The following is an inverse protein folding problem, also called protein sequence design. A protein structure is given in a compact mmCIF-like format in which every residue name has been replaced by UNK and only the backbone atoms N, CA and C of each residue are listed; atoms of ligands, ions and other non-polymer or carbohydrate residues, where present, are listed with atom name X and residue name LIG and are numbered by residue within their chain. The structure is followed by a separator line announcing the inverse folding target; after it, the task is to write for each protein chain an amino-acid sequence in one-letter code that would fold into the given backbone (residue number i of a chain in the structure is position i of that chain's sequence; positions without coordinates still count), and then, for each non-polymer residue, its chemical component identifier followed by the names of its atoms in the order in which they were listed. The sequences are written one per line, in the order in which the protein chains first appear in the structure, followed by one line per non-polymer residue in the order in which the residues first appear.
data_IF_166189232185
#
_entry.id   IF_166189232185
#
_cell.length_a   1.000
_cell.length_b   1.000
_cell.length_c   1.000
_cell.angle_alpha   90.00
_cell.angle_beta   90.00
_cell.angle_gamma   90.00
#
_symmetry.space_group_name_H-M   'P 1'
#
loop_
_entity.id
_entity.type
_entity.pdbx_description
1 polymer ?
#
# COMPACT_ATOMS: atom_id res chain seq x y z
N UNK A 1 -16.20 -0.63 -5.44
CA UNK A 1 -14.71 -0.40 -5.50
C UNK A 1 -13.81 -0.87 -4.11
N UNK A 2 -13.36 -2.26 -4.12
CA UNK A 2 -12.64 -2.31 -2.76
C UNK A 2 -11.50 -1.81 -2.94
N UNK A 3 -11.05 -0.76 -1.31
CA UNK A 3 -9.96 -0.38 -1.51
C UNK A 3 -8.57 -1.13 -0.56
N UNK A 4 -7.99 -1.61 -1.38
CA UNK A 4 -6.70 -2.16 -0.56
C UNK A 4 -6.03 -1.53 0.35
N UNK A 5 -5.44 -1.16 1.46
CA UNK A 5 -4.15 -0.67 2.20
C UNK A 5 -3.22 -1.63 1.99
N UNK A 6 -1.88 -1.32 1.63
CA UNK A 6 -0.67 -1.85 2.14
C UNK A 6 0.36 -0.70 2.42
N UNK A 7 1.28 -1.52 4.12
CA UNK A 7 2.08 -0.47 4.12
C UNK A 7 3.54 -1.28 4.17
N UNK A 8 4.85 -0.76 4.20
CA UNK A 8 5.80 -1.60 4.67
C UNK A 8 6.67 -0.60 5.24
N UNK A 9 7.38 -0.87 6.83
CA UNK A 9 8.62 -0.19 7.58
C UNK A 9 9.55 -1.10 7.79
N UNK A 10 10.81 -0.37 7.85
CA UNK A 10 11.86 -1.05 8.24
C UNK A 10 12.20 -0.47 9.90
N UNK A 11 12.74 -1.31 10.87
CA UNK A 11 12.85 -1.07 12.15
C UNK A 11 14.48 -1.64 12.57
N UNK A 12 15.02 -0.76 13.72
CA UNK A 12 16.43 -1.61 13.95
C UNK A 12 16.21 -2.74 14.59
N UNK A 13 14.65 -3.12 15.28
CA UNK A 13 14.24 -4.00 15.49
C UNK A 13 12.79 -4.98 15.19
N UNK A 14 12.38 -5.61 15.81
CA UNK A 14 10.50 -6.34 15.01
C UNK A 14 9.86 -5.32 15.40
N UNK A 15 9.99 -5.11 16.79
CA UNK A 15 8.84 -4.79 17.35
C UNK A 15 8.32 -3.12 17.01
N UNK A 16 9.79 -2.35 16.70
CA UNK A 16 9.88 -0.53 15.73
C UNK A 16 9.62 -1.04 14.91
N UNK A 17 9.57 -2.37 13.46
CA UNK A 17 9.17 -2.47 12.07
C UNK A 17 7.99 -2.33 12.32
N UNK A 18 7.02 -3.55 12.99
CA UNK A 18 5.85 -3.16 13.46
C UNK A 18 4.82 -1.67 13.68
N UNK A 19 5.43 -1.17 14.79
CA UNK A 19 4.81 -0.21 15.31
C UNK A 19 4.82 0.90 14.03
N UNK A 20 6.05 1.02 13.28
CA UNK A 20 6.22 1.85 11.92
C UNK A 20 5.73 1.31 10.73
N UNK A 21 5.31 0.36 10.43
CA UNK A 21 3.32 -0.53 10.08
C UNK A 21 2.06 0.49 10.72
N UNK A 22 1.95 -0.24 11.62
CA UNK A 22 0.63 1.07 12.05
C UNK A 22 0.65 2.09 11.92
N UNK A 23 1.36 2.72 12.49
CA UNK A 23 1.48 4.70 12.27
C UNK A 23 1.25 4.96 10.50
N UNK A 24 1.61 3.88 9.45
CA UNK A 24 1.22 4.18 8.16
C UNK A 24 -0.20 3.29 7.49
N UNK A 25 -0.16 2.66 8.37
CA UNK A 25 -1.78 2.05 7.82
C UNK A 25 -2.86 3.05 8.84
N UNK A 26 -2.52 3.82 9.81
CA UNK A 26 -3.20 4.21 10.45
C UNK A 26 -3.24 5.29 9.85
N UNK A 27 -2.22 6.31 9.44
CA UNK A 27 -2.46 7.43 8.37
C UNK A 27 -3.41 7.44 7.56
N UNK A 28 -2.97 6.07 6.59
CA UNK A 28 -3.96 5.92 5.55
C UNK A 28 -5.07 5.63 5.54
N UNK A 29 -6.00 4.84 7.06
CA UNK A 29 -7.32 4.83 7.17
C UNK A 29 -7.75 6.09 7.82
N UNK A 30 -7.10 7.00 8.38
CA UNK A 30 -7.38 8.50 8.52
C UNK A 30 -7.54 9.35 7.22
N UNK A 31 -6.85 8.92 6.02
CA UNK A 31 -6.87 9.85 5.11
C UNK A 31 -8.46 9.27 4.06
N UNK A 32 -8.17 8.27 4.41
CA UNK A 32 -9.71 7.12 3.69
C UNK A 32 -10.89 7.74 3.97
N UNK A 33 -10.71 7.57 5.88
CA UNK A 33 -11.96 7.95 6.45
C UNK A 33 -12.48 9.37 6.07
N UNK A 34 -11.27 10.35 5.97
CA UNK A 34 -11.53 11.60 5.50
C UNK A 34 -11.65 11.95 4.58
N UNK A 35 -11.53 11.47 3.30
CA UNK A 35 -12.33 11.47 2.10
C UNK A 35 -13.71 10.86 2.09
N UNK A 36 -14.19 10.13 2.78
CA UNK A 36 -15.79 9.80 3.00
C UNK A 36 -16.20 10.93 3.31
N UNK A 37 -15.31 11.46 4.93
CA UNK A 37 -16.37 12.26 5.29
C UNK A 37 -16.96 13.75 4.89
N UNK A 38 -15.43 13.91 4.05
CA UNK A 38 -15.95 15.18 3.27
C UNK A 38 -16.83 15.36 1.57
N UNK A 39 -17.69 13.99 1.44
CA UNK A 39 -18.23 13.79 0.70
C UNK A 39 -19.55 14.15 1.17
N UNK A 40 -19.42 14.28 2.89
CA UNK A 40 -21.55 14.41 3.49
C UNK A 40 -20.71 15.65 3.60
N UNK A 41 -20.35 16.35 3.76
CA UNK A 41 -20.61 18.11 4.47
C UNK A 41 -20.43 19.07 3.21
N UNK A 42 -21.11 18.85 2.36
CA UNK A 42 -21.48 20.38 1.21
C UNK A 42 -22.91 20.61 1.30
N UNK A 43 -23.09 20.07 2.70
CA UNK A 43 -25.02 21.15 2.93
C UNK A 43 -24.46 21.40 4.45
N UNK A 44 -23.89 22.20 5.10
CA UNK A 44 -24.06 23.54 6.33
C UNK A 44 -22.57 24.10 6.73
N UNK A 45 -21.78 25.32 5.49
CA UNK A 45 -21.16 26.38 5.80
C UNK A 45 -21.16 27.24 5.14
N UNK A 46 -22.10 27.58 4.79
CA UNK A 46 -23.03 29.08 4.91
C UNK A 46 -23.12 29.14 5.98
N UNK A 47 -22.77 30.32 6.80
CA UNK A 47 -23.01 30.85 8.29
C UNK A 47 -21.95 30.44 9.38
N UNK A 48 -20.95 30.83 9.70
CA UNK A 48 -20.67 31.12 10.89
C UNK A 48 -19.14 32.28 10.44
N UNK A 49 -19.47 33.50 9.86
CA UNK A 49 -18.69 34.90 9.76
C UNK A 49 -19.22 35.53 11.13
N UNK A 50 -18.96 36.06 11.96
CA UNK A 50 -19.05 36.99 13.29
C UNK A 50 -19.40 36.17 14.47
N UNK A 51 -18.33 36.02 15.31
CA UNK A 51 -18.37 36.90 16.57
C UNK A 51 -17.37 36.97 17.49
N UNK A 52 -16.45 37.86 17.78
CA UNK A 52 -15.46 38.07 19.05
C UNK A 52 -14.30 37.28 19.48
N UNK A 53 -13.31 37.56 20.11
CA UNK A 53 -12.14 37.61 21.16
C UNK A 53 -12.91 38.52 22.16
N UNK A 54 -11.96 38.54 23.43
CA UNK A 54 -10.16 37.86 24.06
C UNK A 54 -10.58 37.44 25.66
N UNK A 55 -9.27 36.63 25.73
CA UNK A 55 -8.42 36.27 27.22
C UNK A 55 -9.20 35.67 28.59
N UNK A 56 -8.45 34.64 29.05
CA UNK A 56 -7.65 34.56 30.13
C UNK A 56 -6.57 33.40 30.52
N UNK A 57 -5.65 33.31 30.12
CA UNK A 57 -4.53 33.26 32.17
C UNK A 57 -5.16 32.42 32.70
N UNK A 58 -4.03 31.44 32.93
CA UNK A 58 -4.04 30.47 34.82
C UNK A 58 -3.77 29.19 34.18
N UNK A 59 -2.09 28.85 33.83
CA UNK A 59 -1.86 27.71 34.69
C UNK A 59 -2.32 26.10 34.45
N UNK A 60 -1.49 25.01 34.77
CA UNK A 60 0.00 24.74 34.92
C UNK A 60 -0.31 22.93 34.12
N UNK A 61 0.68 22.66 34.02
CA UNK A 61 1.30 21.60 34.23
C UNK A 61 2.84 21.13 33.33
N UNK A 62 3.76 20.97 33.91
CA UNK A 62 4.79 20.53 33.66
C UNK A 62 4.93 19.33 32.76
N UNK A 63 5.90 19.24 31.66
CA UNK A 63 6.36 17.67 31.56
C UNK A 63 7.46 18.29 30.39
N UNK A 64 8.85 17.76 31.46
CA UNK A 64 10.33 18.36 30.87
C UNK A 64 10.48 17.68 29.59
N UNK A 65 10.68 17.91 28.57
CA UNK A 65 12.16 17.29 27.94
C UNK A 65 12.53 18.19 26.67
N UNK A 66 13.63 18.99 27.52
CA UNK A 66 14.36 20.21 26.54
C UNK A 66 15.14 19.12 26.23
N UNK A 67 15.86 18.84 25.49
CA UNK A 67 16.63 18.35 24.41
C UNK A 67 17.38 18.48 23.20
N UNK A 68 18.15 19.13 22.79
CA UNK A 68 18.86 18.94 21.12
C UNK A 68 18.10 19.41 19.88
N UNK A 69 17.98 20.38 19.62
CA UNK A 69 18.23 20.81 18.62
C UNK A 69 19.43 20.60 17.72
N UNK A 70 19.84 20.19 16.27
CA UNK A 70 20.75 20.42 15.48
C UNK A 70 20.19 20.63 14.04
N UNK A 71 20.20 21.68 13.53
CA UNK A 71 20.20 22.16 12.18
C UNK A 71 20.53 21.29 10.97
N UNK A 72 19.41 21.22 10.22
CA UNK A 72 19.71 21.71 8.64
C UNK A 72 18.19 22.09 7.66
N UNK A 73 17.94 22.66 7.82
CA UNK A 73 16.87 22.71 6.70
C UNK A 73 17.61 22.44 4.86
N UNK A 74 16.88 22.01 4.14
CA UNK A 74 17.29 22.27 2.80
C UNK A 74 15.70 22.29 2.08
N UNK A 75 16.03 23.47 1.78
CA UNK A 75 15.12 24.24 0.83
C UNK A 75 14.76 23.46 -0.47
N UNK A 76 13.29 23.62 -0.97
CA UNK A 76 12.70 23.50 -2.06
C UNK A 76 13.67 23.84 -3.61
N UNK A 77 13.57 22.71 -4.60
CA UNK A 77 13.93 23.19 -5.79
C UNK A 77 13.52 21.96 -6.46
N UNK A 78 12.25 21.90 -6.75
CA UNK A 78 11.78 21.75 -8.31
C UNK A 78 12.65 22.10 -9.68
N UNK A 79 11.99 20.95 -10.17
CA UNK A 79 11.89 20.49 -11.63
C UNK A 79 11.42 19.31 -11.67
N UNK A 80 10.03 19.32 -12.10
CA UNK A 80 9.31 19.48 -13.32
C UNK A 80 9.54 18.16 -14.45
N UNK A 81 9.19 17.11 -14.04
CA UNK A 81 8.66 16.47 -15.57
C UNK A 81 7.33 15.76 -14.80
N UNK A 82 6.25 16.36 -14.84
CA UNK A 82 5.16 15.90 -15.38
C UNK A 82 4.89 15.62 -16.55
N UNK A 83 5.48 15.04 -17.13
CA UNK A 83 5.46 14.52 -18.77
C UNK A 83 5.86 13.65 -19.39
N UNK A 84 5.53 12.37 -19.04
CA UNK A 84 5.74 11.81 -19.92
C UNK A 84 5.07 10.27 -19.74
N UNK A 85 4.37 9.37 -20.84
CA UNK A 85 3.43 8.55 -20.32
C UNK A 85 3.37 7.44 -19.23
N UNK A 86 1.94 7.37 -19.01
CA UNK A 86 2.47 5.81 -18.00
C UNK A 86 2.76 4.18 -18.59
N UNK A 87 4.32 4.54 -19.51
CA UNK A 87 5.13 3.78 -20.00
C UNK A 87 5.14 2.43 -18.74
N UNK A 88 4.64 1.32 -19.60
CA UNK A 88 4.85 -0.16 -18.72
C UNK A 88 5.61 -0.36 -18.74
N UNK A 89 6.55 -0.08 -17.53
CA UNK A 89 7.54 -0.21 -16.65
C UNK A 89 7.69 -1.50 -15.82
N UNK A 90 8.19 -2.64 -16.04
CA UNK A 90 8.53 -4.25 -15.49
C UNK A 90 9.31 -3.67 -14.47
N UNK A 91 8.56 -3.83 -13.35
CA UNK A 91 9.06 -3.71 -12.04
C UNK A 91 9.93 -4.24 -10.72
N UNK A 92 9.73 -5.83 -11.37
CA UNK A 92 10.27 -6.96 -11.07
C UNK A 92 10.56 -8.21 -11.74
N UNK A 93 11.39 -9.28 -11.96
CA UNK A 93 11.53 -9.60 -12.96
C UNK A 93 12.39 -11.40 -12.20
N UNK A 94 11.39 -11.99 -11.77
CA UNK A 94 11.37 -13.41 -10.98
C UNK A 94 12.16 -14.65 -12.12
N UNK A 95 12.86 -15.31 -11.60
CA UNK A 95 13.51 -16.62 -12.61
C UNK A 95 13.11 -17.31 -11.52
N UNK A 96 12.94 -18.44 -12.09
CA UNK A 96 12.58 -19.80 -11.12
C UNK A 96 13.33 -20.88 -12.67
N UNK A 97 13.83 -21.78 -11.52
CA UNK A 97 13.94 -23.54 -12.44
C UNK A 97 12.27 -23.88 -12.17
N UNK A 98 11.70 -24.35 -13.36
CA UNK A 98 10.66 -24.52 -13.66
C UNK A 98 10.55 -26.55 -13.35
N UNK A 99 10.17 -27.29 -12.72
CA UNK A 99 9.97 -28.82 -13.11
C UNK A 99 8.91 -28.90 -13.73
N UNK A 100 8.83 -29.61 -14.47
CA UNK A 100 7.53 -30.62 -15.11
C UNK A 100 6.38 -31.06 -14.08
N UNK A 101 5.36 -30.45 -13.75
CA UNK A 101 4.04 -31.00 -13.08
C UNK A 101 3.16 -30.64 -13.57
N UNK A 102 1.68 -31.49 -12.89
CA UNK A 102 0.28 -30.97 -13.61
C UNK A 102 0.00 -29.92 -13.05
N UNK A 103 -1.32 -29.66 -13.92
CA UNK A 103 -1.96 -28.31 -13.54
C UNK A 103 -2.37 -27.95 -12.28
N UNK A 104 -2.98 -29.48 -11.56
CA UNK A 104 -3.64 -29.52 -10.11
C UNK A 104 -2.22 -28.98 -8.86
N UNK A 105 -1.07 -29.93 -9.42
CA UNK A 105 0.28 -29.31 -8.79
C UNK A 105 0.93 -28.06 -8.84
N UNK A 106 0.81 -28.11 -9.78
CA UNK A 106 0.60 -26.42 -10.01
C UNK A 106 0.13 -25.10 -9.01
N UNK A 107 -1.22 -25.64 -8.77
CA UNK A 107 -1.99 -25.29 -8.24
C UNK A 107 -1.92 -24.92 -6.56
N UNK A 108 -1.69 -26.25 -5.95
CA UNK A 108 -1.26 -25.79 -4.81
C UNK A 108 -0.24 -25.60 -4.76
N UNK A 109 0.91 -25.55 -5.31
CA UNK A 109 2.44 -24.68 -5.05
C UNK A 109 1.95 -23.08 -5.33
N UNK A 110 0.77 -22.82 -6.56
CA UNK A 110 0.54 -20.82 -6.56
C UNK A 110 0.10 -21.02 -5.06
N UNK A 111 -1.48 -21.68 -4.33
CA UNK A 111 -1.68 -21.39 -2.98
C UNK A 111 -0.40 -21.46 -1.71
N UNK A 112 0.51 -22.75 -1.66
CA UNK A 112 1.56 -22.25 -0.81
C UNK A 112 2.45 -21.28 -0.91
N UNK A 113 2.90 -20.44 -1.86
CA UNK A 113 3.57 -19.04 -2.38
C UNK A 113 2.43 -17.75 -1.90
N UNK A 114 1.38 -18.09 -1.47
CA UNK A 114 -0.02 -17.04 -2.05
C UNK A 114 0.56 -16.05 -2.69
N UNK A 115 0.35 -16.69 -4.01
CA UNK A 115 0.45 -15.87 -5.50
C UNK A 115 -0.82 -16.12 -6.00
N UNK A 116 -0.86 -15.07 -6.91
CA UNK A 116 -2.68 -14.61 -7.97
C UNK A 116 -2.08 -15.64 -9.33
N UNK A 117 -0.96 -16.29 -9.37
CA UNK A 117 -1.12 -16.93 -11.16
C UNK A 117 0.94 -17.65 -10.69
N UNK A 118 0.75 -18.69 -11.10
CA UNK A 118 2.08 -19.93 -11.31
C UNK A 118 2.33 -20.50 -12.48
N UNK A 119 3.97 -19.48 -13.24
CA UNK A 119 3.98 -20.14 -14.53
C UNK A 119 4.53 -21.95 -14.07
N UNK A 120 4.39 -22.60 -15.06
CA UNK A 120 5.12 -24.28 -14.72
C UNK A 120 4.41 -24.77 -16.07
N UNK A 121 5.84 -26.07 -16.52
CA UNK A 121 5.99 -26.45 -17.48
C UNK A 121 4.68 -27.59 -17.07
N UNK A 122 3.98 -28.22 -18.59
CA UNK A 122 3.23 -29.48 -18.13
C UNK A 122 3.44 -30.62 -17.95
N UNK A 123 3.64 -31.52 -17.64
CA UNK A 123 4.31 -33.10 -17.31
C UNK A 123 3.69 -33.67 -18.78
N UNK A 124 2.40 -33.60 -19.37
CA UNK A 124 1.81 -34.59 -20.26
C UNK A 124 2.20 -33.47 -21.79
N UNK A 125 2.17 -32.76 -21.63
CA UNK A 125 2.39 -31.81 -22.64
C UNK A 125 3.37 -31.07 -23.10
N UNK A 126 4.54 -31.05 -21.78
CA UNK A 126 5.97 -30.34 -22.09
C UNK A 126 5.84 -29.16 -22.27
N UNK A 127 4.70 -28.38 -22.45
CA UNK A 127 4.35 -26.91 -22.70
C UNK A 127 4.53 -26.32 -21.49
N UNK A 128 4.89 -24.53 -21.51
CA UNK A 128 4.50 -23.76 -20.70
C UNK A 128 3.27 -23.70 -20.36
N UNK A 129 2.53 -23.45 -19.27
CA UNK A 129 1.35 -23.13 -18.83
C UNK A 129 1.13 -22.03 -17.35
N UNK A 130 0.25 -21.89 -17.45
CA UNK A 130 -0.23 -20.43 -16.09
C UNK A 130 -1.58 -20.85 -15.74
N UNK A 131 -1.33 -21.51 -14.57
CA UNK A 131 -2.80 -21.50 -13.60
C UNK A 131 -2.59 -20.14 -13.15
N UNK A 132 -4.02 -19.53 -12.47
CA UNK A 132 -4.20 -18.12 -11.98
C UNK A 132 -5.62 -18.13 -11.43
N UNK A 133 -5.88 -17.75 -10.27
CA UNK A 133 -7.07 -17.45 -9.65
C UNK A 133 -8.20 -16.48 -10.14
N UNK A 134 -9.08 -17.09 -10.09
CA UNK A 134 -10.33 -16.19 -11.25
C UNK A 134 -10.95 -15.19 -9.55
N UNK A 135 -11.73 -14.58 -10.24
CA UNK A 135 -12.38 -13.87 -8.90
C UNK A 135 -13.73 -14.16 -8.10
N UNK A 136 -14.13 -15.05 -8.99
CA UNK A 136 -15.07 -15.94 -8.08
C UNK A 136 -14.36 -17.29 -7.39
N UNK A 137 -13.01 -17.15 -7.25
CA UNK A 137 -12.48 -17.94 -6.46
C UNK A 137 -11.89 -19.56 -7.10
N UNK A 138 -12.44 -19.35 -8.02
CA UNK A 138 -12.01 -20.62 -9.11
C UNK A 138 -10.40 -20.63 -9.95
N UNK A 139 -10.11 -21.67 -10.23
CA UNK A 139 -9.15 -21.97 -10.88
C UNK A 139 -9.18 -21.52 -12.40
N UNK A 140 -8.20 -20.81 -12.94
CA UNK A 140 -7.85 -20.69 -14.34
C UNK A 140 -6.66 -21.46 -15.43
N UNK A 141 -6.38 -22.31 -16.58
CA UNK A 141 -5.56 -22.43 -16.84
C UNK A 141 -5.18 -22.13 -18.28
N UNK A 142 -4.08 -21.14 -18.26
CA UNK A 142 -3.58 -20.54 -19.69
C UNK A 142 -2.73 -21.58 -20.42
N UNK A 143 -2.41 -21.88 -22.04
CA UNK A 143 -1.36 -23.10 -22.14
C UNK A 143 -1.68 -22.12 -23.58
N UNK A 144 -0.43 -22.06 -24.03
CA UNK A 144 -0.26 -22.11 -25.49
C UNK A 144 -0.37 -22.87 -26.51
N UNK A 145 -0.63 -22.54 -28.19
CA UNK A 145 -1.42 -23.23 -28.85
C UNK A 145 -0.24 -24.08 -29.73
#
# INVERSE_FOLDING_TARGET
KAHVLRAHASGPDPTSAVDGVLDKLEAQVKRLKGKFVRRGSRTSRAMRSMQRAPRTIGEETDNHNARNGRNHPIESSEDLEAGEGDEPRITRVTRFTVKPMTAEEAVLQMETLGHDFYLFVNAESEQAGVVYRRRDGSFGLIEPD
#
